data_IF_464867915301
#
_entry.id   IF_464867915301
#
_cell.length_a   1.000
_cell.length_b   1.000
_cell.length_c   1.000
_cell.angle_alpha   90.00
_cell.angle_beta   90.00
_cell.angle_gamma   90.00
#
_symmetry.space_group_name_H-M   'P 1'
#
loop_
_entity.id
_entity.type
_entity.pdbx_description
1 polymer ?
#
# COMPACT_ATOMS: atom_id res chain seq x y z
N UNK A 1 22.08 -44.43 41.76
CA UNK A 1 22.61 -44.00 40.89
C UNK A 1 21.28 -43.78 39.15
N UNK A 2 21.58 -41.99 38.84
CA UNK A 2 20.95 -41.64 38.09
C UNK A 2 20.06 -42.80 36.45
N UNK A 3 18.74 -42.42 36.63
CA UNK A 3 18.24 -41.68 35.50
C UNK A 3 18.89 -41.93 34.25
N UNK A 4 18.02 -42.79 33.90
CA UNK A 4 17.63 -42.92 31.83
C UNK A 4 16.41 -43.33 31.50
N UNK A 5 15.24 -42.59 31.99
CA UNK A 5 14.18 -42.45 31.31
C UNK A 5 14.04 -40.95 30.43
N UNK A 6 13.78 -41.81 28.81
CA UNK A 6 12.86 -41.32 28.23
C UNK A 6 13.74 -39.49 27.73
N UNK A 7 14.56 -39.40 26.90
CA UNK A 7 14.94 -38.50 26.05
C UNK A 7 14.43 -38.36 25.01
N UNK A 8 13.24 -39.08 24.04
CA UNK A 8 12.74 -38.84 22.73
C UNK A 8 11.70 -38.44 23.00
N UNK A 9 11.08 -37.06 23.15
CA UNK A 9 10.11 -36.81 23.10
C UNK A 9 9.46 -35.31 22.84
N UNK A 10 11.19 -34.80 22.27
CA UNK A 10 10.46 -32.87 21.79
C UNK A 10 11.38 -32.37 21.41
N UNK A 11 11.98 -32.79 19.74
CA UNK A 11 12.22 -32.06 18.88
C UNK A 11 11.40 -31.75 17.42
N UNK A 12 10.44 -31.32 17.90
CA UNK A 12 9.03 -30.99 16.61
C UNK A 12 8.33 -29.60 16.91
N UNK A 13 8.81 -28.88 18.12
CA UNK A 13 8.09 -27.57 17.90
C UNK A 13 8.92 -26.66 17.54
N UNK A 14 9.48 -26.31 16.42
CA UNK A 14 9.50 -24.67 15.88
C UNK A 14 10.24 -24.68 14.65
N UNK A 15 9.29 -25.26 13.60
CA UNK A 15 9.69 -24.76 12.46
C UNK A 15 8.19 -24.47 12.29
N UNK A 16 7.63 -23.62 12.60
CA UNK A 16 6.24 -22.85 12.49
C UNK A 16 6.69 -21.89 11.88
N UNK A 17 7.42 -21.81 10.45
CA UNK A 17 7.60 -20.63 10.01
C UNK A 17 6.07 -20.43 9.02
N UNK A 18 5.52 -19.42 9.59
CA UNK A 18 4.43 -18.76 9.25
C UNK A 18 4.72 -17.72 8.31
N UNK A 19 5.23 -18.09 7.10
CA UNK A 19 5.20 -17.88 6.12
C UNK A 19 3.84 -16.91 5.86
N UNK A 20 3.29 -16.13 6.44
CA UNK A 20 2.11 -15.56 6.56
C UNK A 20 2.90 -13.94 6.02
N UNK A 21 2.87 -13.41 4.35
CA UNK A 21 2.22 -12.33 4.27
C UNK A 21 2.48 -11.40 4.97
N UNK A 22 3.67 -10.53 5.71
CA UNK A 22 3.69 -9.58 6.15
C UNK A 22 3.59 -8.31 5.63
N UNK A 23 4.13 -8.24 4.48
CA UNK A 23 3.70 -7.18 2.84
C UNK A 23 2.59 -6.87 3.38
N UNK A 24 1.23 -7.48 3.37
CA UNK A 24 0.02 -6.64 3.39
C UNK A 24 -0.37 -5.95 4.67
N UNK A 25 0.47 -6.05 5.95
CA UNK A 25 -0.20 -5.87 7.52
C UNK A 25 0.07 -4.06 7.31
N UNK A 26 0.48 -3.45 6.61
CA UNK A 26 0.19 -2.01 6.37
C UNK A 26 -1.06 -1.34 5.93
N UNK A 27 -1.15 -2.07 4.48
CA UNK A 27 -2.53 -2.00 4.14
C UNK A 27 -3.13 -1.61 4.99
N UNK A 28 -3.22 -3.05 5.41
CA UNK A 28 -5.07 -3.23 6.33
C UNK A 28 -5.04 -2.25 7.59
N UNK A 29 -4.16 -2.42 8.06
CA UNK A 29 -4.13 -1.02 8.89
C UNK A 29 -4.31 0.41 8.39
N UNK A 30 -4.19 0.54 7.34
CA UNK A 30 -4.78 2.22 6.60
C UNK A 30 -5.94 2.14 6.32
N UNK A 31 -6.44 1.02 5.84
CA UNK A 31 -7.42 0.85 5.82
C UNK A 31 -8.58 0.60 6.77
N UNK A 32 -7.83 0.51 7.96
CA UNK A 32 -8.86 0.17 9.04
C UNK A 32 -9.07 1.81 9.57
N UNK A 33 -8.04 2.24 9.44
CA UNK A 33 -8.38 4.41 9.77
C UNK A 33 -9.16 4.58 9.00
N UNK A 34 -9.22 4.16 7.55
CA UNK A 34 -9.73 5.09 6.44
C UNK A 34 -11.16 5.04 6.11
N UNK A 35 -11.72 3.06 6.45
CA UNK A 35 -12.91 3.06 6.35
C UNK A 35 -13.94 2.48 7.17
N UNK A 36 -15.01 2.96 7.42
CA UNK A 36 -16.04 2.57 8.61
C UNK A 36 -15.87 0.58 8.48
N UNK A 37 -15.94 0.06 9.61
CA UNK A 37 -15.97 -1.33 9.75
C UNK A 37 -17.26 -1.88 8.73
N UNK A 38 -18.03 -1.45 8.43
CA UNK A 38 -19.12 -2.38 7.93
C UNK A 38 -19.22 -1.50 6.21
N UNK A 39 -18.54 -0.73 6.28
CA UNK A 39 -18.55 -0.29 4.29
C UNK A 39 -18.00 -1.28 3.45
N UNK A 40 -18.78 -1.68 2.52
CA UNK A 40 -18.16 -1.93 0.90
C UNK A 40 -17.11 -1.47 -0.06
N UNK A 41 -16.08 -1.93 -0.09
CA UNK A 41 -15.21 -0.88 -0.44
C UNK A 41 -14.57 -2.05 -1.98
N UNK A 42 -14.53 -1.17 -3.01
CA UNK A 42 -14.01 -1.38 -4.06
C UNK A 42 -12.31 -1.45 -4.08
N UNK A 43 -11.77 -3.06 -4.10
CA UNK A 43 -10.73 -2.87 -4.38
C UNK A 43 -10.22 -3.07 -5.98
N UNK A 44 -8.70 -2.43 -6.71
CA UNK A 44 -8.33 -2.26 -8.11
C UNK A 44 -7.49 -4.09 -7.54
N UNK A 45 -7.22 -5.20 -8.28
CA UNK A 45 -6.86 -6.27 -8.24
C UNK A 45 -5.27 -5.41 -8.82
N UNK A 46 -5.52 -5.10 -9.47
CA UNK A 46 -3.92 -5.02 -10.19
C UNK A 46 -3.28 -3.90 -9.17
N UNK A 47 -2.22 -4.24 -9.00
CA UNK A 47 -1.09 -3.28 -8.37
C UNK A 47 -0.29 -2.52 -9.14
N UNK A 48 -0.68 -1.06 -8.17
CA UNK A 48 0.35 -0.28 -8.58
C UNK A 48 1.94 -0.27 -8.86
N UNK A 49 2.84 0.19 -9.41
CA UNK A 49 3.94 -0.09 -9.71
C UNK A 49 4.93 0.29 -9.01
N UNK A 50 5.36 -0.01 -7.85
CA UNK A 50 6.51 0.64 -6.32
C UNK A 50 7.35 1.69 -7.19
N UNK A 51 7.55 1.68 -8.73
CA UNK A 51 8.14 2.82 -9.27
C UNK A 51 7.99 4.16 -9.08
N UNK A 52 5.98 3.96 -8.70
CA UNK A 52 5.41 5.37 -9.04
C UNK A 52 5.52 6.02 -7.31
N UNK A 53 5.98 5.55 -6.40
CA UNK A 53 6.28 6.18 -5.11
C UNK A 53 7.42 6.30 -4.65
N UNK A 54 8.59 5.25 -5.81
CA UNK A 54 10.17 5.31 -5.71
C UNK A 54 9.94 7.13 -6.47
N UNK A 55 9.69 7.10 -7.67
CA UNK A 55 9.97 8.32 -8.19
C UNK A 55 9.19 9.49 -7.92
N UNK A 56 7.96 9.69 -6.96
CA UNK A 56 6.97 10.53 -6.30
C UNK A 56 7.75 10.99 -5.32
N UNK A 57 8.23 9.71 -4.30
CA UNK A 57 9.11 10.59 -3.21
C UNK A 57 10.46 11.54 -3.60
N UNK A 58 11.53 10.91 -4.34
CA UNK A 58 12.16 11.61 -5.09
C UNK A 58 12.37 12.95 -5.55
N UNK A 59 11.09 13.21 -6.41
CA UNK A 59 10.53 14.68 -7.24
C UNK A 59 10.21 15.37 -6.01
N UNK A 60 9.45 15.01 -4.87
CA UNK A 60 9.22 15.65 -3.79
C UNK A 60 10.17 15.86 -2.78
N UNK A 61 11.42 15.71 -2.89
CA UNK A 61 12.70 15.84 -2.53
C UNK A 61 13.37 17.19 -3.23
N UNK A 62 13.42 16.80 -4.50
CA UNK A 62 13.99 17.53 -5.32
C UNK A 62 13.54 19.04 -5.48
N UNK A 63 12.10 18.99 -5.89
CA UNK A 63 11.25 20.15 -5.82
C UNK A 63 11.11 21.05 -4.60
N UNK A 64 11.22 20.36 -3.47
CA UNK A 64 11.02 21.46 -2.18
C UNK A 64 12.51 22.33 -2.34
N UNK A 65 13.75 21.88 -3.07
CA UNK A 65 14.62 23.41 -3.26
C UNK A 65 14.38 24.29 -4.42
N UNK A 66 13.17 23.74 -5.29
CA UNK A 66 12.96 24.27 -6.22
C UNK A 66 11.55 25.25 -5.92
N UNK A 67 11.70 25.89 -4.64
CA UNK A 67 10.34 26.81 -4.22
C UNK A 67 9.34 27.36 -5.58
N UNK A 68 8.43 27.17 -5.32
CA UNK A 68 7.04 27.60 -6.24
C UNK A 68 5.70 26.66 -6.43
N UNK A 69 4.58 26.97 -5.53
CA UNK A 69 3.47 25.90 -5.72
C UNK A 69 2.71 24.79 -5.07
N UNK A 70 3.25 24.50 -3.81
CA UNK A 70 2.98 23.36 -3.13
C UNK A 70 2.37 23.53 -1.97
N UNK A 71 1.04 23.87 -1.75
CA UNK A 71 0.44 24.60 -0.15
C UNK A 71 1.03 24.09 1.12
N UNK A 72 1.56 24.61 1.23
CA UNK A 72 2.11 24.43 2.79
C UNK A 72 1.23 23.35 3.77
N UNK A 73 1.71 22.07 3.99
CA UNK A 73 1.17 21.06 5.36
C UNK A 73 2.83 21.53 5.91
N UNK A 74 3.29 22.82 6.68
CA UNK A 74 3.97 22.72 7.42
C UNK A 74 3.61 21.08 8.43
N UNK A 75 4.79 20.54 8.11
CA UNK A 75 5.64 19.83 9.36
C UNK A 75 6.90 19.87 9.38
N UNK A 76 7.87 20.32 10.28
CA UNK A 76 8.95 20.91 10.24
C UNK A 76 9.38 18.88 10.08
N UNK A 77 10.13 18.85 9.17
CA UNK A 77 10.53 17.17 8.50
C UNK A 77 12.00 17.09 9.50
N UNK A 78 12.08 16.04 10.58
CA UNK A 78 13.12 15.33 11.16
C UNK A 78 13.34 14.17 9.95
N UNK A 79 14.12 14.78 9.06
CA UNK A 79 15.13 14.26 7.87
C UNK A 79 14.39 12.69 7.92
N UNK A 80 13.36 12.23 6.95
CA UNK A 80 12.47 10.91 7.22
C UNK A 80 13.52 10.49 5.43
N UNK A 81 13.66 10.99 4.70
CA UNK A 81 14.32 11.19 3.29
C UNK A 81 15.71 11.36 3.90
N UNK A 82 16.62 10.18 3.61
CA UNK A 82 17.85 10.04 3.43
C UNK A 82 18.13 9.33 2.37
N UNK A 83 18.95 10.07 1.02
CA UNK A 83 19.46 9.85 0.23
C UNK A 83 19.94 8.08 -0.14
N UNK A 84 20.94 7.72 0.35
CA UNK A 84 21.39 6.81 0.47
C UNK A 84 20.18 5.52 1.08
N UNK A 85 19.24 6.07 2.02
CA UNK A 85 18.40 4.62 2.29
C UNK A 85 17.43 4.87 1.08
N UNK A 86 17.53 5.84 0.37
CA UNK A 86 16.48 5.91 -0.82
C UNK A 86 16.92 5.19 -1.73
N UNK A 87 17.69 4.91 -2.23
CA UNK A 87 18.34 4.43 -3.19
C UNK A 87 18.91 3.00 -2.83
N UNK A 88 19.41 2.67 -1.90
CA UNK A 88 18.75 1.53 -1.36
C UNK A 88 17.30 0.65 -1.62
N UNK A 89 16.10 1.19 -1.25
CA UNK A 89 15.07 0.76 -1.46
C UNK A 89 14.77 0.73 -2.82
N UNK A 90 15.19 2.27 -3.50
CA UNK A 90 14.99 1.95 -4.96
C UNK A 90 15.59 0.80 -6.27
N UNK A 91 17.05 0.51 -6.19
CA UNK A 91 17.28 -0.52 -6.23
C UNK A 91 16.84 -1.65 -5.71
N UNK A 92 16.18 -2.04 -4.41
CA UNK A 92 15.97 -3.55 -4.05
C UNK A 92 14.35 -3.63 -4.67
N UNK A 93 13.70 -2.61 -4.70
CA UNK A 93 11.83 -2.58 -5.34
C UNK A 93 11.60 -1.78 -6.29
N UNK A 94 12.80 -1.45 -7.07
CA UNK A 94 12.43 -0.53 -8.50
C UNK A 94 12.20 -1.91 -9.39
N UNK A 95 11.17 -2.00 -10.34
CA UNK A 95 10.58 -3.12 -10.92
C UNK A 95 11.47 -2.29 -12.77
N UNK A 96 12.39 -3.38 -13.12
CA UNK A 96 13.29 -2.58 -14.21
C UNK A 96 12.55 -3.27 -15.29
N UNK A 97 11.84 -3.93 -15.34
CA UNK A 97 10.99 -4.96 -16.73
C UNK A 97 10.24 -3.81 -17.63
N UNK A 98 9.53 -2.98 -16.48
CA UNK A 98 8.11 -2.12 -16.80
C UNK A 98 8.30 -0.88 -16.73
N UNK A 99 8.12 0.46 -17.31
CA UNK A 99 7.47 1.49 -16.32
C UNK A 99 6.06 2.07 -16.00
N UNK A 100 5.40 0.73 -16.82
CA UNK A 100 3.99 0.60 -16.36
C UNK A 100 3.26 1.05 -15.25
N UNK A 101 2.58 1.99 -15.09
CA UNK A 101 1.56 2.24 -13.84
C UNK A 101 1.12 0.81 -13.42
N UNK A 102 0.37 0.28 -14.15
CA UNK A 102 -0.31 -1.26 -13.21
C UNK A 102 0.14 -2.21 -13.71
N UNK A 103 0.93 -3.29 -12.72
CA UNK A 103 1.17 -4.68 -12.96
C UNK A 103 0.08 -5.30 -13.70
N UNK A 104 0.22 -5.52 -14.68
CA UNK A 104 -0.98 -6.62 -15.08
C UNK A 104 -1.01 -7.84 -14.46
N UNK A 105 0.42 -8.49 -14.40
CA UNK A 105 0.43 -9.68 -13.32
C UNK A 105 0.35 -10.23 -12.50
N UNK A 106 0.64 -8.73 -11.47
CA UNK A 106 0.92 -8.78 -10.34
C UNK A 106 -0.38 -8.13 -9.73
N UNK A 107 -1.22 -9.61 -9.00
CA UNK A 107 -2.48 -9.33 -8.77
C UNK A 107 -2.84 -9.18 -7.24
N UNK A 108 -3.30 -8.16 -6.54
CA UNK A 108 -3.87 -8.77 -5.19
C UNK A 108 -4.96 -10.16 -4.74
N UNK A 109 -5.11 -10.75 -3.94
CA UNK A 109 -5.49 -12.13 -3.76
C UNK A 109 -6.59 -11.92 -2.50
N UNK A 110 -7.64 -12.13 -2.67
CA UNK A 110 -8.73 -12.03 -1.53
C UNK A 110 -8.70 -12.06 -0.61
N UNK A 111 -7.79 -13.42 0.04
CA UNK A 111 -7.26 -13.63 1.55
C UNK A 111 -6.44 -12.38 2.13
N UNK A 112 -5.52 -11.26 1.24
CA UNK A 112 -5.14 -10.61 1.69
C UNK A 112 -5.99 -9.14 2.27
N UNK A 113 -6.75 -9.29 2.05
CA UNK A 113 -7.96 -8.46 2.74
C UNK A 113 -8.90 -8.99 3.32
N UNK A 114 -9.23 -10.16 4.03
CA UNK A 114 -10.02 -10.63 4.93
C UNK A 114 -10.86 -9.81 5.53
N UNK A 115 -10.41 -8.86 5.88
CA UNK A 115 -11.35 -7.83 7.08
C UNK A 115 -12.27 -7.03 6.47
N UNK A 116 -12.63 -7.02 5.22
CA UNK A 116 -12.82 -5.99 4.45
C UNK A 116 -13.98 -6.69 3.49
N UNK A 117 -15.45 -6.02 3.09
CA UNK A 117 -16.09 -6.45 2.47
C UNK A 117 -15.68 -5.89 1.13
N UNK A 118 -14.91 -6.61 0.25
CA UNK A 118 -14.88 -6.19 -1.00
C UNK A 118 -15.40 -6.52 -2.01
N UNK A 119 -15.45 -5.45 -2.93
CA UNK A 119 -15.91 -5.68 -4.40
C UNK A 119 -14.49 -5.89 -5.22
N UNK A 120 -14.27 -6.69 -5.89
CA UNK A 120 -13.05 -6.70 -6.90
C UNK A 120 -13.23 -5.80 -8.07
N UNK A 121 -12.42 -5.37 -8.98
CA UNK A 121 -11.85 -4.95 -10.43
C UNK A 121 -10.94 -5.12 -10.42
N UNK A 122 -10.52 -4.88 -12.10
CA UNK A 122 -9.24 -4.59 -12.49
C UNK A 122 -8.84 -3.41 -12.68
N UNK A 123 -8.47 -2.35 -12.82
CA UNK A 123 -8.05 -0.88 -13.56
C UNK A 123 -8.73 -0.69 -14.90
N UNK A 124 -8.43 -1.71 -15.66
CA UNK A 124 -9.12 -1.90 -16.99
C UNK A 124 -10.94 -1.27 -17.01
N UNK A 125 -11.63 -1.99 -15.83
CA UNK A 125 -12.65 -1.98 -16.04
C UNK A 125 -13.15 -0.41 -14.76
N UNK A 126 -12.52 0.12 -14.41
CA UNK A 126 -12.57 1.38 -13.65
C UNK A 126 -12.41 2.46 -14.41
N UNK A 127 -13.07 3.75 -14.59
CA UNK A 127 -14.33 3.90 -14.03
C UNK A 127 -15.46 3.59 -14.83
N UNK A 128 -15.47 2.97 -15.40
CA UNK A 128 -16.93 2.16 -16.68
C UNK A 128 -17.53 0.89 -15.37
N UNK A 129 -17.58 0.77 -14.65
CA UNK A 129 -18.47 -0.14 -13.96
C UNK A 129 -20.06 0.09 -14.59
N UNK A 130 -20.42 0.92 -15.04
CA UNK A 130 -21.85 0.85 -15.51
C UNK A 130 -21.89 1.05 -16.89
N UNK A 131 -20.75 0.31 -17.70
CA UNK A 131 -20.87 -0.17 -18.86
C UNK A 131 -20.74 -1.72 -19.05
N UNK A 132 -20.26 -2.34 -17.54
CA UNK A 132 -19.92 -3.68 -17.69
C UNK A 132 -21.05 -4.25 -16.36
N UNK A 133 -22.03 -3.09 -15.93
CA UNK A 133 -22.86 -4.06 -15.04
C UNK A 133 -24.12 -3.38 -15.42
N UNK A 134 -25.41 -3.71 -15.74
CA UNK A 134 -27.06 -3.05 -15.69
C UNK A 134 -27.48 -2.85 -14.32
N UNK A 135 -26.72 -2.84 -13.41
CA UNK A 135 -26.80 -2.52 -12.17
C UNK A 135 -26.46 -0.96 -11.65
N UNK A 136 -25.60 -0.10 -12.17
CA UNK A 136 -25.40 1.16 -11.85
C UNK A 136 -26.14 2.15 -11.37
N UNK A 137 -27.26 2.46 -12.24
CA UNK A 137 -28.16 3.35 -12.10
C UNK A 137 -28.70 3.25 -10.65
N UNK A 138 -28.32 2.55 -9.99
CA UNK A 138 -29.26 2.24 -8.30
C UNK A 138 -27.82 2.22 -7.45
N UNK A 139 -26.54 1.80 -7.62
CA UNK A 139 -25.65 1.19 -6.61
C UNK A 139 -25.41 2.88 -6.20
N UNK A 140 -25.06 3.09 -4.53
CA UNK A 140 -24.24 3.83 -4.06
C UNK A 140 -23.19 3.80 -3.95
N UNK A 141 -22.43 5.08 -4.39
CA UNK A 141 -21.06 5.43 -4.40
C UNK A 141 -20.11 4.62 -3.30
N UNK A 142 -19.35 3.79 -3.57
CA UNK A 142 -18.29 3.05 -3.08
C UNK A 142 -16.71 3.70 -3.26
N UNK A 143 -16.54 3.76 -1.86
CA UNK A 143 -14.90 4.22 -2.04
C UNK A 143 -13.96 2.89 -2.41
N UNK A 144 -13.00 3.24 -3.52
CA UNK A 144 -12.58 2.76 -4.28
C UNK A 144 -10.76 3.05 -4.23
N UNK A 145 -9.85 1.72 -3.99
CA UNK A 145 -8.89 2.01 -3.52
C UNK A 145 -7.66 0.81 -4.17
N UNK A 146 -6.37 1.70 -4.85
CA UNK A 146 -5.51 0.57 -5.58
C UNK A 146 -4.33 0.95 -4.50
N UNK A 147 -2.84 -0.40 -4.50
CA UNK A 147 -2.11 0.11 -3.78
C UNK A 147 -1.42 -0.59 -4.67
N UNK A 148 0.06 -0.16 -4.20
CA UNK A 148 1.57 -0.62 -4.67
C UNK A 148 2.04 -2.12 -3.50
N UNK A 149 3.29 -2.30 -3.73
CA UNK A 149 3.73 -3.57 -3.04
C UNK A 149 4.45 -2.71 -1.51
N UNK A 150 4.44 -2.93 -0.50
CA UNK A 150 5.07 -2.31 0.98
C UNK A 150 6.07 -2.35 0.69
N UNK A 151 7.53 -1.95 0.23
CA UNK A 151 8.44 -1.19 0.87
C UNK A 151 8.97 -1.13 1.81
N UNK A 152 10.25 -1.72 2.43
CA UNK A 152 10.85 -1.73 3.53
C UNK A 152 11.79 -0.24 3.18
N UNK A 153 12.40 0.56 4.00
CA UNK A 153 12.67 1.88 4.24
C UNK A 153 13.78 2.07 5.85
N UNK A 154 14.52 2.34 5.59
CA UNK A 154 15.79 2.44 6.73
C UNK A 154 15.78 1.22 8.17
N UNK A 155 14.72 0.10 7.58
CA UNK A 155 14.14 -1.01 8.39
C UNK A 155 13.28 -0.73 9.12
N UNK A 156 13.19 0.50 9.71
CA UNK A 156 11.64 0.93 10.59
C UNK A 156 10.42 1.39 9.54
N UNK A 157 10.59 1.91 8.69
CA UNK A 157 9.20 2.52 8.20
C UNK A 157 8.68 1.24 6.89
N UNK A 158 7.80 1.55 6.77
CA UNK A 158 6.80 0.80 5.51
C UNK A 158 6.70 2.36 4.37
N UNK A 159 6.68 2.11 3.07
CA UNK A 159 6.35 2.94 2.00
C UNK A 159 5.76 2.21 0.88
N UNK A 160 4.43 2.41 0.33
CA UNK A 160 3.55 2.44 -0.59
C UNK A 160 3.00 2.94 -1.37
N UNK A 161 2.88 3.35 -2.59
CA UNK A 161 1.83 4.12 -3.37
C UNK A 161 0.38 3.68 -3.03
N UNK A 162 -0.21 4.54 -3.07
CA UNK A 162 -2.28 4.25 -2.92
C UNK A 162 -3.02 5.67 -4.20
N UNK A 163 -4.08 4.65 -4.29
CA UNK A 163 -5.11 5.59 -4.97
C UNK A 163 -6.09 5.17 -4.39
N UNK A 164 -6.70 6.48 -3.78
CA UNK A 164 -8.24 6.43 -2.98
C UNK A 164 -9.19 7.37 -3.96
N UNK A 165 -10.27 6.86 -4.52
CA UNK A 165 -11.27 7.44 -4.96
C UNK A 165 -12.77 7.10 -4.33
N UNK A 166 -13.73 7.55 -5.38
CA UNK A 166 -15.17 6.75 -5.39
C UNK A 166 -15.67 5.90 -6.92
N UNK A 167 -16.24 5.04 -6.37
CA UNK A 167 -17.12 4.39 -7.82
C UNK A 167 -17.74 5.66 -8.70
N UNK A 168 -18.00 6.58 -8.65
CA UNK A 168 -18.47 7.63 -9.09
C UNK A 168 -17.86 8.55 -10.16
N UNK A 169 -16.43 8.12 -9.75
CA UNK A 169 -15.50 8.62 -10.30
C UNK A 169 -14.66 8.19 -11.58
N UNK A 170 -14.15 9.00 -12.75
CA UNK A 170 -13.76 9.02 -14.06
C UNK A 170 -12.38 7.74 -13.98
N UNK A 171 -11.38 8.04 -12.42
CA UNK A 171 -9.85 7.56 -12.81
C UNK A 171 -9.85 7.18 -11.00
N UNK A 172 -9.10 5.89 -11.59
CA UNK A 172 -7.97 6.11 -10.38
C UNK A 172 -6.67 6.01 -10.61
N UNK A 173 -5.88 6.74 -10.26
CA UNK A 173 -4.94 7.09 -10.77
C UNK A 173 -4.06 7.37 -9.08
N UNK A 174 -2.76 6.43 -8.91
CA UNK A 174 -2.31 6.82 -7.61
C UNK A 174 -1.71 7.97 -7.71
N UNK A 175 -1.96 8.73 -6.69
CA UNK A 175 -1.38 10.42 -6.47
C UNK A 175 -0.97 10.63 -5.35
N UNK A 176 -0.58 9.43 -4.37
CA UNK A 176 -0.10 9.57 -2.77
C UNK A 176 0.79 8.16 -3.05
N UNK A 177 1.62 8.71 -1.81
CA UNK A 177 2.42 7.55 -1.42
C UNK A 177 2.04 7.87 0.70
N UNK A 178 2.28 6.68 1.10
CA UNK A 178 2.25 6.21 2.78
C UNK A 178 3.42 6.14 2.94
N UNK A 179 3.78 6.66 4.48
CA UNK A 179 5.29 6.38 5.13
C UNK A 179 4.46 5.92 6.47
N UNK A 180 4.55 4.59 6.76
CA UNK A 180 4.75 3.95 7.90
C UNK A 180 5.02 3.60 8.66
N UNK A 181 5.37 3.99 10.39
CA UNK A 181 5.78 2.76 10.61
C UNK A 181 5.68 2.05 11.83
N UNK A 182 5.93 0.57 12.34
CA UNK A 182 5.44 -0.27 13.37
C UNK A 182 5.73 0.58 15.17
N UNK A 183 4.63 0.77 15.71
CA UNK A 183 4.94 1.46 17.08
C UNK A 183 4.45 0.31 17.79
N UNK A 184 4.60 -0.50 18.83
CA UNK A 184 3.88 -1.20 20.08
C UNK A 184 2.84 -1.87 19.27
N UNK A 185 3.60 -2.70 18.20
CA UNK A 185 2.73 -3.91 17.08
C UNK A 185 2.05 -3.35 16.45
N UNK A 186 1.56 -2.18 16.29
CA UNK A 186 0.47 -1.83 15.38
C UNK A 186 1.18 -0.24 14.31
N UNK A 187 0.90 -0.43 12.94
CA UNK A 187 1.36 0.05 12.06
C UNK A 187 0.62 1.45 12.08
N UNK A 188 1.07 2.52 12.37
CA UNK A 188 1.02 3.93 12.10
C UNK A 188 1.46 4.77 11.25
N UNK A 189 0.36 5.70 10.77
CA UNK A 189 0.84 6.63 9.81
C UNK A 189 1.73 7.75 10.46
N UNK A 190 3.22 7.63 9.78
CA UNK A 190 3.53 8.85 9.80
C UNK A 190 3.26 9.81 8.66
N UNK A 191 3.53 9.73 7.43
CA UNK A 191 3.07 10.81 6.39
C UNK A 191 2.45 10.33 5.49
N UNK A 192 1.46 11.02 5.09
CA UNK A 192 0.59 11.09 3.51
C UNK A 192 1.60 12.00 2.39
N UNK A 193 1.72 11.41 1.37
CA UNK A 193 2.29 12.27 0.68
C UNK A 193 1.33 12.66 -0.89
N UNK A 194 0.81 13.39 -1.44
CA UNK A 194 0.40 13.84 -2.40
C UNK A 194 1.47 13.89 -3.54
N UNK A 195 0.83 14.23 -5.06
CA UNK A 195 1.24 14.81 -6.12
C UNK A 195 0.92 16.07 -6.15
N UNK A 196 0.19 17.18 -5.28
CA UNK A 196 -0.38 18.10 -5.29
C UNK A 196 -1.58 18.12 -6.32
N UNK A 197 -2.33 17.64 -7.06
CA UNK A 197 -3.00 18.03 -7.83
C UNK A 197 -4.61 17.48 -7.70
N UNK A 198 -5.08 18.67 -7.26
CA UNK A 198 -6.07 18.07 -6.94
C UNK A 198 -7.69 18.51 -8.08
N UNK A 199 -8.36 18.00 -8.29
CA UNK A 199 -9.27 18.02 -9.24
C UNK A 199 -10.69 17.80 -9.20
#
# INVERSE_FOLDING_TARGET
>A
MKKYIYITALLFFIFGCSSTNKSIDPINAYLKETVKTNDTIVIITNKINNNYALDLWKERVDFKDASVYMVESVDENPRIYEEKYWAEMNEKYRNHDTDSLWLRKSLWKQKEFKNFKVKWMTEKVFPKPYIYSEYMDKIPEKPAFSFSEPMIYKKTYVVFAFAKTTTGRQFINPRSFLIMKKEKGKWIIVKEITDGFYY
#
